data_IF_377741734187
#
_entry.id   IF_377741734187
#
_cell.length_a   1.000
_cell.length_b   1.000
_cell.length_c   1.000
_cell.angle_alpha   90.00
_cell.angle_beta   90.00
_cell.angle_gamma   90.00
#
_symmetry.space_group_name_H-M   'P 1'
#
loop_
_entity.id
_entity.type
_entity.pdbx_description
1 polymer ?
#
# COMPACT_ATOMS: atom_id res chain seq x y z
N UNK A 1 9.79 8.78 3.39
CA UNK A 1 8.51 8.72 2.74
C UNK A 1 8.37 7.51 2.14
N UNK A 2 7.76 6.27 2.17
CA UNK A 2 8.00 5.16 1.70
C UNK A 2 6.83 4.91 0.48
N UNK A 3 7.23 4.44 -0.33
CA UNK A 3 6.13 3.97 -1.32
C UNK A 3 5.67 2.86 -1.80
N UNK A 4 4.00 2.48 -1.16
CA UNK A 4 3.30 1.01 -1.19
C UNK A 4 2.67 0.87 -2.47
N UNK A 5 2.33 -0.61 -2.62
CA UNK A 5 1.13 -1.01 -3.66
C UNK A 5 0.24 -1.05 -2.83
N UNK A 6 -0.87 -0.75 -2.76
CA UNK A 6 -2.04 -1.65 -2.68
C UNK A 6 -2.96 -1.90 -3.36
N UNK A 7 -3.84 -3.34 -2.62
CA UNK A 7 -4.44 -4.46 -4.08
C UNK A 7 -6.03 -4.31 -2.96
N UNK A 8 -6.82 -4.45 -4.04
CA UNK A 8 -8.42 -4.31 -3.10
C UNK A 8 -9.56 -5.04 -4.13
N UNK A 9 -9.52 -6.02 -3.99
CA UNK A 9 -10.66 -6.55 -5.00
C UNK A 9 -10.72 -6.51 -6.44
N UNK A 10 -9.29 -7.05 -6.63
CA UNK A 10 -9.02 -7.15 -8.29
C UNK A 10 -8.36 -5.00 -8.66
N UNK A 11 -8.18 -3.96 -7.58
CA UNK A 11 -7.92 -2.93 -8.09
C UNK A 11 -6.57 -2.76 -7.77
N UNK A 12 -5.48 -1.69 -7.92
CA UNK A 12 -4.49 -1.94 -7.30
C UNK A 12 -4.09 0.01 -7.32
N UNK A 13 -3.60 0.61 -6.34
CA UNK A 13 -2.73 1.91 -6.53
C UNK A 13 -1.67 2.04 -5.69
N UNK A 14 -0.73 3.12 -5.71
CA UNK A 14 0.37 3.28 -5.32
C UNK A 14 0.14 4.47 -4.39
N UNK A 15 0.72 4.43 -3.06
CA UNK A 15 0.48 5.97 -2.35
C UNK A 15 1.70 5.72 -1.76
N UNK A 16 2.02 7.01 -1.02
CA UNK A 16 3.35 7.22 -0.52
C UNK A 16 2.82 7.16 1.11
N UNK A 17 3.45 7.04 1.77
CA UNK A 17 3.31 6.80 3.14
C UNK A 17 4.07 6.87 4.76
N UNK A 18 4.48 7.22 5.81
CA UNK A 18 5.52 7.35 6.66
C UNK A 18 5.24 5.92 7.28
N UNK A 19 4.26 4.94 7.18
CA UNK A 19 4.35 3.74 7.65
C UNK A 19 3.13 2.58 6.76
N UNK A 20 3.35 1.69 7.02
CA UNK A 20 2.03 0.75 6.13
C UNK A 20 0.82 0.86 6.54
N UNK A 21 0.46 1.24 8.20
CA UNK A 21 -0.41 1.37 8.60
C UNK A 21 -1.26 2.47 7.69
N UNK A 22 -0.44 3.66 7.88
CA UNK A 22 -1.05 4.79 7.16
C UNK A 22 -1.38 4.68 5.53
N UNK A 23 -0.38 4.18 4.82
CA UNK A 23 -0.35 3.74 3.61
C UNK A 23 -1.73 2.82 3.63
N UNK A 24 -2.19 1.46 4.11
CA UNK A 24 -3.53 1.14 4.03
C UNK A 24 -4.83 1.98 4.15
N UNK A 25 -4.81 3.37 5.11
CA UNK A 25 -5.83 4.16 5.65
C UNK A 25 -5.85 4.44 4.43
N UNK A 26 -5.02 5.11 3.90
CA UNK A 26 -4.85 5.99 2.38
C UNK A 26 -6.01 5.49 1.42
N UNK A 27 -5.16 4.05 1.16
CA UNK A 27 -5.66 3.46 0.17
C UNK A 27 -6.91 3.10 0.42
N UNK A 28 -7.71 2.66 1.75
CA UNK A 28 -8.86 2.14 1.82
C UNK A 28 -9.96 3.70 1.39
N UNK A 29 -9.48 4.88 1.43
CA UNK A 29 -9.88 6.14 1.36
C UNK A 29 -9.88 5.80 -0.25
N UNK A 30 -9.21 5.47 -0.96
CA UNK A 30 -8.86 5.97 -2.28
C UNK A 30 -9.94 4.36 -3.21
N UNK A 31 -10.26 2.96 -2.03
CA UNK A 31 -11.00 2.19 -2.88
C UNK A 31 -12.38 2.88 -2.35
N UNK A 32 -12.67 3.49 -1.27
CA UNK A 32 -13.51 3.50 -0.87
C UNK A 32 -14.04 1.99 0.16
N UNK A 33 -13.27 1.18 0.60
CA UNK A 33 -12.77 -0.19 1.40
C UNK A 33 -13.75 0.61 2.57
N UNK A 34 -14.73 -0.23 3.21
CA UNK A 34 -15.27 0.17 4.40
C UNK A 34 -14.71 -0.03 5.57
N UNK A 35 -13.38 -0.97 4.94
CA UNK A 35 -12.99 -1.18 6.44
C UNK A 35 -10.99 -1.41 5.79
N UNK A 36 -10.25 -1.05 6.67
CA UNK A 36 -8.85 -0.54 6.02
C UNK A 36 -7.96 -2.12 5.90
N UNK A 37 -8.50 -3.06 7.00
CA UNK A 37 -7.87 -4.34 6.51
C UNK A 37 -8.18 -4.84 5.90
N UNK A 38 -8.90 -4.71 5.06
CA UNK A 38 -9.68 -5.92 3.68
C UNK A 38 -8.46 -5.06 2.78
N UNK A 39 -7.39 -3.37 2.58
CA UNK A 39 -6.73 -3.58 1.66
C UNK A 39 -5.43 -4.22 2.39
N UNK A 40 -4.95 -5.01 0.91
CA UNK A 40 -3.82 -5.50 0.93
C UNK A 40 -2.46 -4.86 0.50
N UNK A 41 -1.60 -4.37 1.74
CA UNK A 41 -0.35 -3.33 1.16
C UNK A 41 1.14 -4.19 1.20
N UNK A 42 1.71 -3.20 0.06
CA UNK A 42 3.28 -3.91 -0.10
C UNK A 42 4.07 -2.62 0.20
N UNK A 43 5.13 -2.79 0.55
CA UNK A 43 6.43 -2.36 0.24
C UNK A 43 6.93 -1.94 -1.28
N UNK A 44 6.87 -1.38 -2.07
CA UNK A 44 7.62 -0.95 -2.64
C UNK A 44 8.78 -0.41 -3.15
N UNK A 45 8.83 0.86 -2.42
CA UNK A 45 9.95 1.97 -2.55
C UNK A 45 10.22 2.63 -0.99
N UNK A 46 11.48 2.42 -1.14
CA UNK A 46 11.98 2.93 0.38
C UNK A 46 12.99 4.22 0.30
N UNK A 47 12.61 5.19 0.59
CA UNK A 47 13.50 6.35 0.69
C UNK A 47 13.82 6.68 -0.85
N UNK A 48 12.65 6.49 -1.59
CA UNK A 48 13.29 6.68 -3.13
C UNK A 48 13.82 5.63 -4.06
N UNK A 49 13.67 4.77 -3.23
CA UNK A 49 14.67 3.74 -4.06
C UNK A 49 13.62 2.72 -4.15
N UNK A 50 13.77 2.13 -5.58
CA UNK A 50 12.74 0.75 -5.30
C UNK A 50 13.11 -0.30 -4.49
N UNK A 51 12.13 -1.29 -4.16
CA UNK A 51 12.85 -2.11 -3.22
C UNK A 51 12.57 -3.56 -3.53
N UNK A 52 12.99 -4.37 -4.06
CA UNK A 52 12.74 -5.32 -4.70
C UNK A 52 11.84 -6.81 -3.92
N UNK A 53 11.24 -6.54 -3.69
CA UNK A 53 10.19 -7.83 -3.10
C UNK A 53 10.07 -8.74 -3.73
N UNK A 54 10.74 -9.77 -3.06
CA UNK A 54 10.19 -11.06 -3.91
C UNK A 54 9.09 -11.31 -2.47
N UNK A 55 7.89 -11.76 -3.50
CA UNK A 55 6.11 -11.49 -2.80
C UNK A 55 6.27 -12.73 -1.95
N UNK A 56 7.20 -12.39 -0.96
CA UNK A 56 6.49 -13.05 -0.43
C UNK A 56 5.40 -13.03 1.07
N UNK A 57 5.32 -11.78 0.66
CA UNK A 57 4.55 -11.45 1.68
C UNK A 57 3.43 -12.38 1.83
#
# INVERSE_FOLDING_TARGET
MFGYKCFYRGKTCEVYALRTFDAQEIAAKIFKAKKSYEVTVMLCEKEGKEVVHTATT
#
